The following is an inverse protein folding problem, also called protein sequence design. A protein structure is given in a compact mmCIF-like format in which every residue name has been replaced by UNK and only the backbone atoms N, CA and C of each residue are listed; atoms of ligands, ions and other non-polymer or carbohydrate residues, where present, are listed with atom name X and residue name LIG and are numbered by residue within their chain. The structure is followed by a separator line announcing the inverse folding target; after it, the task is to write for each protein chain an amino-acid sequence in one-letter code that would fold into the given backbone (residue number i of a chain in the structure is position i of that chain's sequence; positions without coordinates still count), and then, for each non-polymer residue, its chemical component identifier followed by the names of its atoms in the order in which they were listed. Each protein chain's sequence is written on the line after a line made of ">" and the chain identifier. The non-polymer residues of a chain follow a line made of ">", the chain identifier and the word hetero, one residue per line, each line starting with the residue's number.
data_IF_757790457637
#
_entry.id   IF_757790457637
#
_cell.length_a   1.000
_cell.length_b   1.000
_cell.length_c   1.000
_cell.angle_alpha   90.00
_cell.angle_beta   90.00
_cell.angle_gamma   90.00
#
_symmetry.space_group_name_H-M   'P 1'
#
loop_
_entity.id
_entity.type
_entity.pdbx_description
1 polymer ?
#
# COMPACT_ATOMS: atom_id res chain seq x y z
N UNK A 1 11.82 -12.62 5.63
CA UNK A 1 10.37 -13.04 6.53
C UNK A 1 9.42 -12.70 4.75
N UNK A 2 8.49 -13.59 5.29
CA UNK A 2 7.42 -13.45 4.15
C UNK A 2 6.90 -12.09 3.81
N UNK A 3 7.31 -10.97 2.84
CA UNK A 3 6.93 -9.83 3.35
C UNK A 3 5.50 -9.49 2.48
N UNK A 4 4.94 -9.46 3.43
CA UNK A 4 3.00 -8.37 3.54
C UNK A 4 2.70 -7.46 2.49
N UNK A 5 3.87 -6.43 3.36
CA UNK A 5 3.75 -5.26 3.10
C UNK A 5 4.41 -4.66 1.98
N UNK A 6 3.99 -3.91 1.47
CA UNK A 6 4.42 -3.23 -0.03
C UNK A 6 4.32 -1.89 -0.24
N UNK A 7 4.90 -1.21 -1.14
CA UNK A 7 4.53 0.49 -1.33
C UNK A 7 3.26 0.54 -1.59
N UNK A 8 2.51 -0.26 -2.36
CA UNK A 8 0.90 -0.68 -2.93
C UNK A 8 0.12 -0.44 -1.37
N UNK A 9 0.48 -1.38 -0.82
CA UNK A 9 -0.52 -1.62 0.52
C UNK A 9 0.04 -0.15 1.16
N UNK A 10 0.81 0.74 1.53
CA UNK A 10 0.84 1.99 2.49
C UNK A 10 0.43 2.43 1.85
N UNK A 11 -0.07 2.85 0.17
CA UNK A 11 -0.60 3.71 -0.36
C UNK A 11 -2.61 3.26 -0.32
N UNK A 12 -2.77 1.90 -0.11
CA UNK A 12 -3.72 1.43 0.46
C UNK A 12 -4.05 1.69 1.94
N UNK A 13 -3.51 1.97 2.62
CA UNK A 13 -3.87 2.44 4.30
C UNK A 13 -3.79 3.46 4.72
N UNK A 14 -2.54 4.56 3.39
CA UNK A 14 -3.43 6.28 3.42
C UNK A 14 -4.67 6.24 2.91
N UNK A 15 -5.00 5.97 1.69
CA UNK A 15 -6.48 6.17 1.27
C UNK A 15 -7.42 5.48 2.69
N UNK A 16 -7.64 4.27 3.31
CA UNK A 16 -8.29 3.91 4.04
C UNK A 16 -8.09 5.06 5.32
N UNK A 17 -7.03 5.73 5.42
CA UNK A 17 -7.20 6.57 6.81
C UNK A 17 -8.12 7.96 6.00
N UNK A 18 -7.87 8.46 4.55
CA UNK A 18 -8.44 9.39 4.19
C UNK A 18 -9.80 9.05 4.64
N UNK A 19 -10.22 8.39 4.20
CA UNK A 19 -11.98 7.30 4.47
C UNK A 19 -12.11 7.51 5.98
N UNK A 20 -11.25 7.38 6.67
CA UNK A 20 -11.75 7.25 8.49
C UNK A 20 -12.29 9.35 8.55
N UNK A 21 -11.62 9.50 8.01
CA UNK A 21 -11.87 10.97 8.66
C UNK A 21 -13.17 11.80 7.80
N UNK A 22 -13.49 11.43 7.00
CA UNK A 22 -15.21 11.76 7.14
C UNK A 22 -14.80 12.95 5.96
N UNK A 23 -13.75 13.54 5.67
CA UNK A 23 -13.65 14.35 4.24
C UNK A 23 -14.29 13.30 3.03
N UNK A 24 -14.89 12.45 2.96
CA UNK A 24 -15.36 11.77 1.77
C UNK A 24 -16.82 12.03 1.14
N UNK A 25 -17.45 12.52 0.39
CA UNK A 25 -19.00 13.03 0.21
C UNK A 25 -19.70 11.78 -0.01
N UNK A 26 -20.95 11.19 0.61
CA UNK A 26 -21.56 10.09 0.46
C UNK A 26 -21.85 9.68 -0.89
N UNK A 27 -21.76 10.44 -1.86
CA UNK A 27 -21.45 9.65 -3.50
C UNK A 27 -20.08 8.78 -3.79
N UNK A 28 -19.25 9.14 -2.84
CA UNK A 28 -18.04 8.69 -3.22
C UNK A 28 -17.44 7.82 -2.73
N UNK A 29 -18.30 7.40 -1.55
CA UNK A 29 -18.31 6.32 -0.47
C UNK A 29 -18.05 5.04 -1.12
N UNK A 30 -19.34 4.77 -2.57
CA UNK A 30 -19.94 3.67 -2.94
C UNK A 30 -18.64 2.97 -3.34
N UNK A 31 -17.53 3.87 -4.68
CA UNK A 31 -16.43 3.85 -5.61
C UNK A 31 -15.57 3.47 -4.49
N UNK A 32 -15.11 4.07 -3.59
CA UNK A 32 -14.01 3.79 -2.47
C UNK A 32 -13.67 2.18 -2.13
N UNK A 33 -15.33 2.29 -1.15
CA UNK A 33 -15.15 0.94 -0.54
C UNK A 33 -15.46 -0.29 -1.83
N UNK A 34 -15.80 -0.01 -2.91
CA UNK A 34 -15.98 -1.05 -3.95
C UNK A 34 -14.31 -1.22 -4.49
N UNK A 35 -13.30 -0.25 -4.53
CA UNK A 35 -12.19 -0.35 -4.52
C UNK A 35 -10.92 -1.05 -3.38
N UNK A 36 -11.48 -0.93 -2.78
CA UNK A 36 -10.94 -1.87 -1.29
C UNK A 36 -10.88 -2.68 -1.25
N UNK A 37 -12.67 -3.31 -1.81
CA UNK A 37 -12.55 -4.54 -1.52
C UNK A 37 -12.41 -5.60 -2.80
N UNK A 38 -12.01 -4.94 -3.66
CA UNK A 38 -11.71 -5.41 -5.42
C UNK A 38 -10.16 -5.75 -4.93
N UNK A 39 -9.26 -4.91 -4.05
CA UNK A 39 -8.22 -5.49 -3.84
C UNK A 39 -7.74 -5.92 -2.12
N UNK A 40 -8.97 -6.34 -1.01
CA UNK A 40 -8.81 -6.39 -0.19
C UNK A 40 -9.26 -8.25 0.18
N UNK A 41 -10.37 -8.69 -0.55
CA UNK A 41 -11.25 -9.58 -1.33
C UNK A 41 -10.40 -10.77 -2.19
N UNK A 42 -10.02 -12.01 -1.81
CA UNK A 42 -9.86 -12.50 -3.28
C UNK A 42 -11.48 -12.53 -4.10
N UNK A 43 -11.21 -11.91 -5.10
CA UNK A 43 -12.71 -11.89 -5.71
C UNK A 43 -12.13 -13.14 -6.87
N UNK A 44 -13.48 -13.88 -6.91
CA UNK A 44 -13.79 -14.98 -7.85
C UNK A 44 -14.62 -14.56 -9.14
N UNK A 45 -13.78 -13.26 -9.50
CA UNK A 45 -14.84 -12.70 -10.43
C UNK A 45 -13.75 -12.55 -12.16
N UNK A 46 -14.45 -12.87 -12.93
CA UNK A 46 -13.76 -12.92 -14.38
C UNK A 46 -12.55 -11.94 -14.99
N UNK A 47 -13.01 -10.45 -13.47
CA UNK A 47 -11.92 -9.55 -13.72
C UNK A 47 -10.83 -9.93 -13.59
N UNK A 48 -10.68 -10.67 -12.63
CA UNK A 48 -8.94 -11.41 -12.19
C UNK A 48 -8.42 -11.82 -13.08
N UNK A 49 -9.56 -12.68 -14.10
CA UNK A 49 -8.89 -13.47 -15.33
C UNK A 49 -7.73 -12.88 -16.02
N UNK A 50 -8.39 -11.15 -16.68
CA UNK A 50 -8.11 -10.69 -17.46
C UNK A 50 -6.76 -9.60 -16.61
N UNK A 51 -7.29 -9.28 -15.46
CA UNK A 51 -5.77 -9.00 -14.60
C UNK A 51 -4.22 -9.82 -14.81
N UNK A 52 -4.80 -10.59 -14.49
CA UNK A 52 -3.66 -12.00 -14.69
C UNK A 52 -2.74 -12.39 -16.45
N UNK A 53 -3.97 -12.47 -17.19
CA UNK A 53 -3.74 -12.69 -17.81
C UNK A 53 -2.82 -11.27 -19.09
N UNK A 54 -2.97 -10.28 -18.49
CA UNK A 54 -2.74 -8.87 -19.23
C UNK A 54 -1.18 -8.67 -18.45
N UNK A 55 -0.73 -9.30 -17.20
CA UNK A 55 0.50 -9.39 -17.07
C UNK A 55 0.75 -8.16 -15.66
N UNK A 56 -0.47 -7.93 -15.69
CA UNK A 56 -0.86 -6.86 -14.42
C UNK A 56 -0.46 -7.83 -12.78
N UNK A 57 0.93 -7.10 -12.59
CA UNK A 57 1.06 -8.02 -11.05
C UNK A 57 0.06 -7.43 -10.37
N UNK A 58 -0.22 -8.22 -9.46
CA UNK A 58 -1.25 -8.13 -8.16
C UNK A 58 -0.86 -6.37 -7.39
N UNK A 59 0.31 -5.84 -7.84
CA UNK A 59 0.49 -4.67 -7.02
C UNK A 59 0.01 -3.65 -8.01
N UNK A 60 -0.87 -2.86 -7.02
CA UNK A 60 -2.00 -1.54 -7.30
C UNK A 60 -0.74 -0.69 -7.81
N UNK A 61 -1.39 -0.30 -9.21
CA UNK A 61 -0.22 0.70 -9.45
C UNK A 61 -0.94 2.21 -9.06
N UNK A 62 0.08 3.51 -9.61
CA UNK A 62 -0.16 4.60 -8.70
C UNK A 62 -1.30 5.30 -9.52
N UNK A 63 -1.27 4.87 -11.19
CA UNK A 63 -2.23 4.85 -12.06
C UNK A 63 -3.70 4.89 -11.54
N UNK A 64 -3.96 3.56 -11.07
CA UNK A 64 -5.46 3.15 -11.24
C UNK A 64 -5.66 3.89 -9.27
N UNK A 65 -4.88 3.63 -8.64
CA UNK A 65 -5.45 5.13 -8.02
C UNK A 65 -6.25 6.14 -8.19
N UNK A 66 -5.18 7.10 -8.85
CA UNK A 66 -5.49 8.10 -9.96
C UNK A 66 -7.02 7.95 -10.54
N UNK A 67 -6.92 6.91 -11.63
CA UNK A 67 -8.18 7.14 -11.95
C UNK A 67 -9.59 6.80 -10.92
N UNK A 68 -9.36 6.12 -10.24
CA UNK A 68 -10.90 5.87 -9.31
C UNK A 68 -10.91 7.21 -8.14
N UNK A 69 -9.57 8.13 -8.13
CA UNK A 69 -9.96 9.10 -6.81
C UNK A 69 -10.16 10.22 -7.83
N UNK A 70 -9.91 10.45 -8.65
CA UNK A 70 -9.71 11.67 -9.52
C UNK A 70 -10.75 11.93 -9.66
N UNK A 71 -11.68 11.15 -10.58
CA UNK A 71 -12.95 11.75 -10.48
C UNK A 71 -14.17 11.65 -9.41
N UNK A 72 -13.63 11.67 -8.14
CA UNK A 72 -14.47 12.14 -6.50
C UNK A 72 -13.93 13.27 -6.24
N UNK A 73 -15.16 14.07 -5.94
CA UNK A 73 -14.98 15.12 -4.99
C UNK A 73 -14.66 14.60 -3.68
N UNK A 74 -14.22 15.87 -3.03
CA UNK A 74 -13.89 15.52 -1.47
C UNK A 74 -14.85 16.65 -0.90
N UNK A 75 -15.46 16.41 0.29
CA UNK A 75 -16.08 17.30 1.51
C UNK A 75 -15.30 18.94 1.44
N UNK A 76 -13.94 18.96 1.03
CA UNK A 76 -13.23 20.33 1.20
C UNK A 76 -13.53 20.73 -0.99
N UNK A 77 -14.21 22.21 -0.39
CA UNK A 77 -14.81 22.62 -1.86
C UNK A 77 -13.20 22.44 -2.75
N UNK A 78 -13.30 22.73 -3.89
CA UNK A 78 -12.32 22.32 -4.84
C UNK A 78 -10.98 21.95 -4.71
N UNK A 79 -10.98 20.39 -4.01
CA UNK A 79 -10.10 19.48 -4.05
C UNK A 79 -10.81 18.13 -4.19
N UNK A 80 -10.03 16.80 -4.73
CA UNK A 80 -10.74 15.80 -5.05
C UNK A 80 -9.93 14.80 -4.14
N UNK A 81 -10.48 13.57 -3.89
CA UNK A 81 -10.04 12.35 -3.11
C UNK A 81 -8.36 12.77 -3.79
N UNK A 82 -8.40 12.31 -4.78
CA UNK A 82 -6.68 12.31 -5.46
C UNK A 82 -5.85 13.76 -4.72
N UNK A 83 -6.57 14.36 -4.87
CA UNK A 83 -5.44 15.61 -4.36
C UNK A 83 -5.24 15.26 -2.80
N UNK A 84 -6.04 15.03 -1.83
CA UNK A 84 -6.39 14.22 -0.25
C UNK A 84 -4.88 13.12 0.13
N UNK A 85 -5.25 12.19 -0.91
CA UNK A 85 -4.71 11.20 -1.16
C UNK A 85 -2.87 11.29 -1.23
N UNK A 86 -2.90 12.10 -2.68
CA UNK A 86 -1.27 12.97 -2.45
C UNK A 86 -0.77 13.52 -1.74
N UNK A 87 -1.52 14.63 -0.65
CA UNK A 87 -1.33 15.08 0.25
C UNK A 87 -0.76 14.14 1.63
N UNK A 88 -2.05 13.07 1.45
CA UNK A 88 -1.51 11.96 2.79
C UNK A 88 -0.32 11.46 2.34
N UNK A 89 0.33 10.98 0.93
CA UNK A 89 1.07 10.18 0.80
C UNK A 89 2.56 11.11 0.64
N UNK A 90 2.58 12.38 0.39
CA UNK A 90 4.16 13.16 0.63
C UNK A 90 3.94 13.68 1.92
N UNK A 91 2.93 13.77 2.78
CA UNK A 91 3.22 14.03 4.15
C UNK A 91 3.92 12.83 4.93
N UNK A 92 4.31 11.30 4.42
CA UNK A 92 4.84 10.28 4.78
C UNK A 92 6.41 11.02 4.29
N UNK A 93 7.10 12.08 4.99
CA UNK A 93 8.30 12.86 4.16
C UNK A 93 9.53 12.17 4.57
N UNK A 94 9.40 11.52 5.60
CA UNK A 94 10.92 10.48 6.66
C UNK A 94 10.16 8.86 7.00
N UNK A 95 11.40 8.60 7.64
CA UNK A 95 10.84 6.95 8.48
C UNK A 95 10.32 7.14 9.33
N UNK A 96 10.22 8.31 10.45
CA UNK A 96 9.75 8.68 11.74
C UNK A 96 8.22 8.62 11.58
N UNK A 97 8.24 9.96 10.45
CA UNK A 97 6.69 10.04 10.05
C UNK A 97 5.89 8.37 9.16
N UNK A 98 6.49 7.47 8.72
CA UNK A 98 5.80 6.59 8.97
C UNK A 98 5.65 5.36 10.23
N UNK A 99 6.72 5.79 11.08
CA UNK A 99 6.45 5.38 12.36
C UNK A 99 5.14 5.66 13.13
N UNK A 100 4.95 7.58 13.05
CA UNK A 100 4.00 7.80 13.11
C UNK A 100 2.51 7.78 12.62
N UNK A 101 2.50 7.47 11.20
CA UNK A 101 1.18 6.97 11.13
C UNK A 101 1.02 5.57 11.10
N UNK A 102 1.76 4.42 11.40
CA UNK A 102 1.19 3.32 11.93
C UNK A 102 0.57 3.37 13.20
N UNK A 103 1.28 4.42 14.08
CA UNK A 103 0.29 5.00 15.28
C UNK A 103 -1.08 5.49 14.91
N UNK A 104 -1.13 6.38 13.95
CA UNK A 104 -2.42 6.62 13.75
C UNK A 104 -3.59 5.51 13.36
N UNK A 105 -2.99 4.80 12.37
CA UNK A 105 -3.58 3.23 11.69
C UNK A 105 -3.90 2.52 12.88
N UNK A 106 -3.55 2.38 14.04
CA UNK A 106 -3.57 1.86 15.24
C UNK A 106 -5.26 2.10 15.83
N UNK A 107 -5.45 3.73 15.79
CA UNK A 107 -5.95 4.14 16.59
C UNK A 107 -7.55 4.18 15.38
N UNK A 108 -7.30 3.44 14.02
CA UNK A 108 -8.47 3.56 12.93
C UNK A 108 -9.34 1.89 13.29
N UNK A 109 -8.69 0.83 14.33
CA UNK A 109 -9.41 -0.10 14.39
C UNK A 109 -9.60 -0.03 15.91
N UNK A 110 -10.94 -0.68 16.12
CA UNK A 110 -11.58 -0.54 17.23
C UNK A 110 -11.05 -1.58 18.63
N UNK A 111 -10.86 -0.94 19.62
CA UNK A 111 -9.89 -0.91 20.67
C UNK A 111 -10.38 -2.31 21.32
N UNK A 112 -9.59 -3.06 21.94
CA UNK A 112 -10.27 -4.57 22.47
C UNK A 112 -11.26 -3.88 23.79
N UNK A 113 -11.94 -5.45 23.93
CA UNK A 113 -12.57 -5.08 25.21
C UNK A 113 -11.66 -4.90 26.91
N UNK A 114 -10.57 -5.55 26.61
CA UNK A 114 -9.37 -5.26 27.72
C UNK A 114 -9.29 -3.92 27.65
N UNK A 115 -8.46 -3.04 26.22
CA UNK A 115 -8.04 -1.88 26.34
C UNK A 115 -9.17 -0.99 26.91
N UNK A 116 -10.56 -1.43 26.47
CA UNK A 116 -11.37 -0.63 26.58
C UNK A 116 -11.56 -0.67 28.14
N UNK A 117 -11.50 -1.52 28.73
CA UNK A 117 -11.32 -1.65 30.43
C UNK A 117 -10.65 -0.45 30.92
N UNK A 118 -9.74 -1.01 30.05
CA UNK A 118 -8.01 -0.01 30.98
C UNK A 118 -8.39 1.12 30.86
N UNK A 119 -8.87 1.68 29.46
CA UNK A 119 -9.46 3.11 29.82
C UNK A 119 -10.36 3.82 30.34
N UNK A 120 -11.60 2.93 30.48
CA UNK A 120 -12.47 2.84 31.44
C UNK A 120 -12.12 3.22 33.21
N UNK A 121 -10.81 2.32 33.31
CA UNK A 121 -10.20 2.22 35.08
C UNK A 121 -9.60 3.52 34.58
N UNK A 122 -9.28 4.01 33.47
CA UNK A 122 -8.10 5.03 33.25
C UNK A 122 -8.70 6.33 33.42
N UNK A 123 -10.02 6.20 33.20
CA UNK A 123 -11.15 7.83 33.58
C UNK A 123 -10.79 8.36 32.10
N UNK A 124 -10.20 7.80 30.58
CA UNK A 124 -10.28 8.29 29.34
C UNK A 124 -11.47 8.24 28.83
N UNK A 125 -12.42 9.47 28.85
CA UNK A 125 -13.36 9.22 27.64
C UNK A 125 -12.85 8.96 26.25
N UNK A 126 -14.25 8.49 25.72
CA UNK A 126 -14.09 7.86 24.43
C UNK A 126 -13.72 9.20 23.39
N UNK A 127 -13.10 8.72 22.34
CA UNK A 127 -12.68 10.23 21.46
C UNK A 127 -14.13 10.56 20.41
N UNK A 128 -14.81 11.95 20.77
CA UNK A 128 -15.96 11.31 20.20
C UNK A 128 -15.74 11.65 18.07
N UNK A 129 -15.62 10.99 17.32
CA UNK A 129 -15.69 11.98 15.97
C UNK A 129 -14.80 11.18 14.73
N UNK A 130 -14.16 10.28 15.23
CA UNK A 130 -13.38 9.18 14.80
C UNK A 130 -14.01 7.85 14.24
N UNK A 131 -14.14 7.92 12.98
CA UNK A 131 -14.65 6.55 12.80
C UNK A 131 -13.77 5.18 13.08
N UNK A 132 -14.07 4.24 13.33
CA UNK A 132 -13.52 3.29 13.95
C UNK A 132 -14.31 1.93 12.90
N UNK A 133 -13.30 1.37 12.68
CA UNK A 133 -13.64 -0.06 11.96
C UNK A 133 -12.94 -1.09 13.03
N UNK A 134 -14.37 -1.84 12.99
CA UNK A 134 -14.41 -3.13 13.73
C UNK A 134 -13.57 -4.40 12.99
N UNK A 135 -12.95 -4.89 14.15
CA UNK A 135 -11.73 -6.17 14.20
C UNK A 135 -12.25 -7.11 13.41
N UNK A 136 -13.44 -7.24 12.89
CA UNK A 136 -13.85 -8.68 11.91
C UNK A 136 -14.01 -7.96 10.42
N UNK A 137 -14.01 -6.70 10.26
CA UNK A 137 -14.51 -6.08 9.20
C UNK A 137 -13.21 -6.06 8.01
N UNK A 138 -12.95 -6.61 6.79
CA UNK A 138 -12.44 -6.70 5.53
C UNK A 138 -11.14 -5.59 5.81
N UNK A 139 -11.68 -4.50 6.33
CA UNK A 139 -10.46 -2.79 6.54
C UNK A 139 -10.25 -3.00 7.62
N UNK A 140 -10.66 -4.18 8.74
CA UNK A 140 -10.16 -3.94 9.81
C UNK A 140 -9.04 -5.49 10.25
N UNK A 141 -9.37 -6.40 9.41
CA UNK A 141 -8.07 -7.28 9.08
C UNK A 141 -7.16 -6.77 8.81
N UNK A 142 -7.51 -6.22 7.26
CA UNK A 142 -6.13 -5.81 6.56
C UNK A 142 -5.16 -4.86 7.14
N UNK A 143 -5.81 -3.59 8.07
CA UNK A 143 -5.05 -2.86 8.77
C UNK A 143 -4.35 -3.48 9.84
N UNK A 144 -5.20 -4.50 10.68
CA UNK A 144 -4.20 -5.64 11.90
C UNK A 144 -3.17 -5.90 10.88
N UNK A 145 -3.21 -6.61 10.09
CA UNK A 145 -2.48 -7.43 9.26
C UNK A 145 -1.13 -7.08 8.92
N UNK A 146 -1.42 -5.50 7.83
CA UNK A 146 -0.10 -4.03 8.25
C UNK A 146 0.73 -4.12 9.47
N UNK A 147 -0.29 -3.76 10.60
CA UNK A 147 0.18 -3.68 11.76
C UNK A 147 1.26 -4.19 11.92
N UNK A 148 0.46 -5.34 12.37
CA UNK A 148 1.50 -6.86 12.98
C UNK A 148 2.82 -7.35 12.56
N UNK A 149 2.64 -6.99 10.94
CA UNK A 149 3.77 -7.25 10.31
C UNK A 149 4.35 -5.91 10.16
N UNK A 150 4.24 -4.41 10.06
CA UNK A 150 5.18 -3.34 10.40
C UNK A 150 5.63 -3.57 11.96
N UNK A 151 5.34 -4.23 12.95
CA UNK A 151 5.68 -4.35 14.42
C UNK A 151 6.43 -5.16 14.20
N UNK A 152 6.88 -6.62 13.82
CA UNK A 152 7.57 -7.70 13.44
C UNK A 152 8.72 -6.84 12.44
N UNK A 153 8.36 -5.91 11.54
CA UNK A 153 9.32 -5.95 10.53
C UNK A 153 10.88 -5.33 11.00
N UNK A 154 12.22 -5.98 10.58
CA UNK A 154 13.81 -5.72 11.18
C UNK A 154 13.73 -4.19 10.62
N UNK A 155 14.51 -3.20 11.40
CA UNK A 155 14.87 -2.41 10.91
C UNK A 155 15.49 -2.30 9.13
N UNK A 156 16.22 -3.13 9.01
CA UNK A 156 16.79 -3.19 7.10
C UNK A 156 15.32 -3.34 6.63
N UNK A 157 14.53 -4.29 7.02
CA UNK A 157 13.56 -4.05 6.07
C UNK A 157 12.57 -2.86 6.29
N UNK A 158 12.62 -2.36 7.45
CA UNK A 158 11.10 -1.10 7.27
C UNK A 158 12.40 0.13 6.43
N UNK A 159 14.11 0.14 6.57
CA UNK A 159 13.93 1.03 5.46
C UNK A 159 14.20 0.53 4.20
N UNK A 160 14.44 -0.90 3.64
CA UNK A 160 13.96 -1.47 2.50
C UNK A 160 12.36 -1.26 1.67
N UNK A 161 11.28 -1.03 2.77
CA UNK A 161 10.19 -0.68 2.36
C UNK A 161 10.10 0.50 1.98
N UNK A 162 10.89 1.51 2.80
CA UNK A 162 10.34 3.06 3.13
C UNK A 162 11.46 3.56 1.87
N UNK A 163 12.39 3.02 1.48
CA UNK A 163 12.96 2.84 -0.44
C UNK A 163 12.09 2.68 -1.76
N UNK A 164 11.84 1.45 -1.46
CA UNK A 164 10.84 1.34 -2.33
C UNK A 164 9.17 2.37 -2.03
N UNK A 165 9.14 2.92 -1.14
CA UNK A 165 7.63 3.54 -1.06
C UNK A 165 8.26 4.80 -1.31
N UNK A 166 9.36 5.62 -1.42
CA UNK A 166 9.91 6.72 -2.00
C UNK A 166 9.66 6.64 -3.43
N UNK A 167 10.20 5.32 -4.02
CA UNK A 167 10.33 5.33 -5.77
C UNK A 167 8.76 4.93 -6.31
N UNK A 168 8.03 4.36 -5.42
CA UNK A 168 6.39 4.09 -5.48
C UNK A 168 5.86 5.29 -5.72
N UNK A 169 6.14 6.47 -5.05
CA UNK A 169 5.33 8.07 -4.67
C UNK A 169 6.19 8.99 -6.19
N UNK A 170 7.32 8.84 -6.63
CA UNK A 170 7.84 9.36 -7.15
C UNK A 170 7.23 10.55 -8.46
N UNK A 171 6.75 9.41 -9.29
CA UNK A 171 6.14 9.54 -10.39
C UNK A 171 4.32 10.70 -10.14
N UNK A 172 3.93 10.96 -8.69
CA UNK A 172 3.26 11.57 -8.21
C UNK A 172 3.78 13.24 -8.37
N UNK A 173 4.58 13.22 -8.22
CA UNK A 173 5.19 14.83 -7.32
C UNK A 173 4.41 15.71 -8.15
N UNK A 174 5.13 15.63 -9.38
CA UNK A 174 4.71 17.47 -10.32
C UNK A 174 3.03 17.37 -9.95
N UNK A 175 2.61 16.38 -9.87
CA UNK A 175 0.69 16.60 -9.87
C UNK A 175 0.74 17.18 -8.28
N UNK A 176 1.28 16.71 -7.27
CA UNK A 176 0.92 17.33 -5.99
C UNK A 176 1.74 18.58 -5.98
N UNK A 177 3.44 18.87 -6.38
CA UNK A 177 3.56 20.30 -5.92
C UNK A 177 2.68 21.50 -6.82
N UNK A 178 2.38 20.86 -7.84
CA UNK A 178 1.38 22.16 -8.44
C UNK A 178 -0.02 22.42 -7.76
N UNK A 179 -0.30 21.20 -7.01
CA UNK A 179 -1.77 21.54 -6.00
C UNK A 179 -1.34 22.31 -4.63
N UNK A 180 0.37 21.98 -4.34
CA UNK A 180 0.29 22.33 -2.58
C UNK A 180 2.32 23.26 -3.13
N UNK A 181 1.72 24.68 -3.33
CA UNK A 181 3.04 25.23 -3.86
C UNK A 181 3.74 25.70 -2.69
N UNK A 182 3.40 26.15 -1.43
CA UNK A 182 3.68 26.17 -0.02
C UNK A 182 4.11 24.72 0.69
N UNK A 183 4.05 23.84 0.24
CA UNK A 183 4.54 22.63 0.50
C UNK A 183 5.74 21.68 0.09
N UNK A 184 6.00 22.43 -1.57
CA UNK A 184 6.69 21.62 -2.23
C UNK A 184 7.94 21.78 -2.00
N UNK A 185 8.66 22.93 -1.15
CA UNK A 185 9.89 22.87 -0.66
C UNK A 185 10.37 21.35 0.26
N UNK A 186 9.80 20.37 0.62
CA UNK A 186 9.34 19.01 0.98
C UNK A 186 10.23 18.25 0.30
N UNK A 187 11.58 18.44 0.31
CA UNK A 187 12.07 17.29 -0.88
C UNK A 187 11.84 16.06 -0.10
N UNK A 188 11.91 14.71 -1.13
CA UNK A 188 11.91 13.58 -1.11
C UNK A 188 12.24 12.67 0.18
N UNK A 189 12.89 13.22 1.85
CA UNK A 189 13.20 13.39 2.70
C UNK A 189 13.22 14.58 3.46
N UNK A 190 12.96 14.61 4.56
CA UNK A 190 12.90 15.85 5.12
C UNK A 190 14.15 16.15 5.81
N UNK A 191 14.85 14.85 6.29
CA UNK A 191 16.58 14.34 6.11
C UNK A 191 17.79 15.07 5.46
N UNK A 192 17.33 14.82 4.08
CA UNK A 192 17.99 15.52 2.65
C UNK A 192 17.54 16.80 2.96
N UNK A 193 16.26 17.68 3.40
CA UNK A 193 16.37 19.22 3.44
C UNK A 193 17.49 19.63 4.43
N UNK A 194 17.06 18.85 6.00
CA UNK A 194 18.03 19.31 6.79
C UNK A 194 19.93 19.29 7.01
N UNK A 195 20.28 18.09 6.21
CA UNK A 195 21.26 18.18 5.97
C UNK A 195 21.93 18.97 4.87
N UNK A 196 21.23 20.00 4.00
CA UNK A 196 20.99 20.76 3.09
C UNK A 196 21.38 20.36 1.40
N UNK A 197 21.35 19.25 1.36
CA UNK A 197 21.71 17.65 0.44
C UNK A 197 20.42 17.58 -0.63
N UNK A 198 20.66 18.12 -1.54
CA UNK A 198 19.88 17.62 -3.01
C UNK A 198 19.65 16.13 -3.46
N UNK A 199 18.35 15.55 -4.20
CA UNK A 199 18.34 14.35 -4.55
C UNK A 199 19.27 13.85 -5.28
N UNK A 200 20.25 15.20 -6.01
CA UNK A 200 21.16 14.55 -6.78
C UNK A 200 22.52 14.37 -6.30
N UNK A 201 22.26 15.00 -5.16
CA UNK A 201 23.33 14.31 -3.99
C UNK A 201 24.27 12.94 -4.28
N UNK A 202 25.55 12.74 -4.26
CA UNK A 202 26.07 11.34 -4.51
C UNK A 202 25.42 10.21 -2.61
N UNK A 203 25.39 11.03 -1.59
CA UNK A 203 24.62 10.19 -0.43
C UNK A 203 23.20 10.03 -0.32
N UNK A 204 22.65 10.98 -1.23
CA UNK A 204 20.99 10.53 -1.50
C UNK A 204 21.09 9.51 -2.39
N UNK A 205 21.99 9.67 -3.59
CA UNK A 205 22.02 8.35 -4.28
C UNK A 205 22.55 6.90 -3.73
N UNK A 206 23.55 6.86 -2.79
CA UNK A 206 23.89 5.61 -1.96
C UNK A 206 22.70 5.26 -1.22
N UNK A 207 21.84 6.00 -0.73
CA UNK A 207 20.48 6.67 0.55
C UNK A 207 19.26 5.60 -0.39
N UNK A 208 18.95 6.35 -1.50
CA UNK A 208 17.45 5.60 -2.23
C UNK A 208 17.69 4.83 -3.54
N UNK A 209 19.35 5.02 -4.13
CA UNK A 209 19.36 4.46 -5.09
C UNK A 209 19.24 5.72 -6.65
N UNK A 210 19.46 4.81 -7.90
CA UNK A 210 18.57 6.05 -8.92
C UNK A 210 17.19 6.00 -8.77
N UNK A 211 17.14 6.89 -8.24
CA UNK A 211 15.36 7.73 -8.72
C UNK A 211 15.13 7.34 -10.18
N UNK A 212 15.37 8.01 -11.07
CA UNK A 212 15.22 8.23 -11.93
C UNK A 212 15.39 6.90 -12.90
N UNK A 213 16.15 5.91 -12.82
CA UNK A 213 16.03 4.45 -13.36
C UNK A 213 15.14 3.66 -13.14
N UNK A 214 14.19 3.52 -13.87
CA UNK A 214 12.96 2.45 -13.38
C UNK A 214 13.86 0.71 -14.04
N UNK A 215 14.77 0.70 -14.42
CA UNK A 215 15.08 -0.64 -15.28
C UNK A 215 15.60 -1.71 -14.42
N UNK A 216 16.67 -1.23 -13.30
CA UNK A 216 17.57 -2.58 -12.49
C UNK A 216 16.71 -2.97 -11.59
N UNK A 217 16.03 -1.72 -10.68
CA UNK A 217 15.08 -2.09 -9.56
C UNK A 217 13.80 -2.84 -9.17
N UNK A 218 13.00 -2.21 -10.36
CA UNK A 218 11.96 -3.45 -10.92
C UNK A 218 11.25 -4.62 -10.53
N UNK A 219 12.29 -5.32 -9.27
CA UNK A 219 11.92 -6.17 -8.88
C UNK A 219 10.56 -5.92 -8.49
N UNK A 220 9.36 -6.39 -9.15
CA UNK A 220 8.03 -6.28 -8.52
C UNK A 220 8.40 -7.19 -7.29
N UNK A 221 7.82 -6.12 -6.48
CA UNK A 221 7.64 -6.19 -5.04
C UNK A 221 6.64 -6.77 -4.66
N UNK A 222 6.17 -7.98 -5.45
CA UNK A 222 5.06 -8.92 -4.47
C UNK A 222 4.88 -9.53 -3.37
N UNK A 223 3.89 -9.14 -2.77
CA UNK A 223 3.48 -9.43 -1.49
C UNK A 223 3.34 -11.03 -2.21
N UNK A 224 4.31 -11.56 -0.47
CA UNK A 224 4.18 -13.25 -0.70
C UNK A 224 2.48 -13.87 -0.77
N UNK A 225 1.87 -13.14 0.23
CA UNK A 225 0.41 -13.44 0.35
C UNK A 225 -0.07 -13.57 -1.19
N UNK A 226 -0.46 -12.14 -1.84
CA UNK A 226 -0.50 -12.87 -3.51
C UNK A 226 -0.04 -13.18 -4.36
N UNK A 227 1.03 -13.37 -3.90
CA UNK A 227 2.11 -14.54 -4.55
C UNK A 227 1.34 -15.73 -4.52
N UNK A 228 0.61 -16.22 -3.49
CA UNK A 228 0.81 -17.54 -3.16
C UNK A 228 -0.89 -17.74 -3.69
N UNK A 229 -1.58 -16.53 -3.38
CA UNK A 229 -2.92 -16.95 -4.43
C UNK A 229 -2.52 -16.72 -5.75
N UNK A 230 -1.89 -16.17 -6.46
CA UNK A 230 -1.33 -16.18 -7.79
C UNK A 230 -1.39 -17.73 -8.20
N UNK A 231 -0.98 -18.39 -7.32
CA UNK A 231 -0.46 -19.46 -7.42
C UNK A 231 -1.40 -20.82 -7.20
N UNK A 232 -2.26 -20.39 -6.09
CA UNK A 232 -3.77 -21.07 -5.68
C UNK A 232 -4.52 -20.70 -7.00
N UNK A 233 -4.84 -19.41 -7.50
CA UNK A 233 -5.27 -19.35 -8.80
C UNK A 233 -5.07 -19.94 -10.16
N UNK A 234 -3.67 -20.60 -10.21
CA UNK A 234 -3.20 -21.18 -11.40
C UNK A 234 -3.15 -22.84 -11.30
N UNK A 235 -3.10 -22.95 -10.18
CA UNK A 235 -3.35 -24.32 -9.27
C UNK A 235 -4.97 -25.07 -9.98
N UNK A 236 -5.67 -24.02 -9.52
CA UNK A 236 -7.24 -24.16 -10.06
C UNK A 236 -7.68 -24.20 -10.87
N UNK A 237 -7.20 -23.36 -12.39
CA UNK A 237 -7.28 -23.21 -13.47
C UNK A 237 -6.61 -24.45 -14.22
N UNK A 238 -5.34 -24.93 -13.43
CA UNK A 238 -5.08 -26.30 -13.73
C UNK A 238 -5.70 -27.48 -13.57
N UNK A 239 -6.27 -27.36 -12.52
CA UNK A 239 -7.37 -28.59 -12.26
C UNK A 239 -8.57 -28.54 -12.78
N UNK A 240 -9.35 -27.10 -13.07
CA UNK A 240 -10.57 -26.99 -13.53
C UNK A 240 -10.44 -27.54 -15.39
N UNK A 241 -9.70 -26.76 -15.94
CA UNK A 241 -9.59 -26.70 -17.15
C UNK A 241 -8.67 -28.34 -17.37
N UNK A 242 -7.64 -28.72 -17.14
CA UNK A 242 -7.02 -29.91 -17.65
C UNK A 242 -5.51 -29.31 -18.36
N UNK A 243 -5.56 -27.81 -18.68
CA UNK A 243 -4.77 -27.09 -19.33
C UNK A 243 -3.23 -26.82 -18.48
N UNK A 244 -2.43 -27.68 -19.79
CA UNK A 244 -1.02 -27.51 -18.75
C UNK A 244 -0.70 -25.60 -18.72
N UNK A 245 0.52 -25.19 -17.81
CA UNK A 245 0.69 -24.10 -18.05
C UNK A 245 2.17 -23.90 -18.95
N UNK A 246 1.35 -22.68 -19.67
CA UNK A 246 2.43 -21.99 -20.59
C UNK A 246 4.17 -21.80 -20.48
N UNK A 247 5.03 -22.26 -21.18
CA UNK A 247 6.06 -22.42 -20.39
C UNK A 247 6.65 -20.50 -20.44
N UNK A 248 5.76 -19.85 -21.01
CA UNK A 248 6.23 -17.80 -20.55
C UNK A 248 5.28 -17.76 -19.51
N UNK A 249 4.40 -18.53 -19.30
CA UNK A 249 3.75 -18.34 -17.37
C UNK A 249 4.68 -19.10 -16.99
N UNK A 250 5.24 -20.03 -16.64
CA UNK A 250 6.54 -20.43 -16.29
C UNK A 250 7.32 -20.20 -15.38
N UNK A 251 8.27 -19.44 -16.79
CA UNK A 251 9.25 -18.12 -16.51
C UNK A 251 8.91 -17.17 -15.68
N UNK A 252 7.94 -16.74 -16.09
CA UNK A 252 7.51 -15.80 -15.25
C UNK A 252 6.72 -15.82 -13.92
N UNK A 253 6.43 -16.68 -13.53
CA UNK A 253 6.30 -17.28 -11.88
C UNK A 253 7.74 -17.38 -11.94
N UNK A 254 8.42 -17.93 -12.29
CA UNK A 254 9.87 -18.34 -11.86
C UNK A 254 10.77 -17.33 -11.93
N UNK A 255 10.66 -16.25 -12.08
CA UNK A 255 11.50 -14.89 -11.94
C UNK A 255 10.41 -14.06 -11.03
N UNK A 256 9.06 -14.17 -10.46
CA UNK A 256 8.35 -13.89 -9.22
C UNK A 256 8.95 -14.45 -8.26
N UNK A 257 9.15 -15.70 -8.40
CA UNK A 257 9.47 -16.59 -7.11
C UNK A 257 11.21 -15.81 -6.56
N UNK A 258 11.94 -16.14 -7.59
CA UNK A 258 13.25 -15.56 -7.23
C UNK A 258 13.34 -13.90 -7.23
N UNK A 259 12.62 -12.71 -7.45
CA UNK A 259 12.13 -11.65 -6.75
C UNK A 259 11.77 -11.79 -5.43
N UNK A 260 10.89 -12.82 -4.77
CA UNK A 260 10.06 -13.00 -3.39
C UNK A 260 11.36 -13.75 -2.70
N UNK A 261 11.42 -12.74 -1.64
CA UNK A 261 12.33 -13.29 -0.39
C UNK A 261 11.87 -14.45 0.84
N UNK A 262 10.79 -14.94 0.19
CA UNK A 262 10.37 -15.89 1.01
C UNK A 262 9.72 -17.07 -0.08
N UNK A 263 10.17 -18.35 0.19
CA UNK A 263 9.54 -19.51 -0.93
C UNK A 263 8.33 -19.71 -0.37
N UNK A 264 7.28 -19.29 -1.33
CA UNK A 264 5.97 -19.49 -1.26
C UNK A 264 5.46 -21.44 -1.11
N UNK A 265 4.86 -21.48 0.13
CA UNK A 265 3.94 -23.19 0.34
C UNK A 265 4.20 -23.94 -1.07
N UNK A 266 3.53 -23.16 -2.12
CA UNK A 266 2.64 -23.48 -3.38
C UNK A 266 3.58 -23.64 -4.32
N UNK A 267 5.35 -23.20 -4.10
CA UNK A 267 6.20 -23.17 -4.91
C UNK A 267 6.78 -24.57 -5.38
N UNK A 268 6.41 -25.44 -5.35
CA UNK A 268 6.47 -26.65 -5.89
C UNK A 268 5.85 -27.27 -7.09
N UNK A 269 4.53 -26.55 -7.49
CA UNK A 269 4.07 -26.48 -8.51
C UNK A 269 4.28 -25.88 -9.62
N UNK A 270 5.64 -25.19 -9.77
CA UNK A 270 6.14 -24.23 -10.71
C UNK A 270 7.71 -24.88 -10.87
N UNK A 271 8.15 -26.25 -10.23
CA UNK A 271 9.27 -26.42 -10.17
C UNK A 271 8.91 -27.47 -11.68
#
# INVERSE_FOLDING_TARGET
>A
MARYLTPSKLALLALVSIYSEGVVPNSAIVALLSFFMSHLLPLDSQDSKSRILEGGAHTISIKEFEEVTSSLTSSIPGRTVWDLFLKRLWQLDCLDSLEEFFGLVSDLVTKTREDQLRDQNSGMAPEPGKMRFSRTSPLGMFIRRAQLEYARLQFHDSVALWRAFIRYRMPTYYAWAKRNPMDSQTKVDVNLVELGLDVDSPLAKVVYGDLENDEEDTKVSLSTKDMERLLEFQVEEMQSKGTRVTEEMRKRLRQMLASGVAVPSLSHYVR
#
